data_IF_349959845324
#
_entry.id   IF_349959845324
#
_cell.length_a   1.000
_cell.length_b   1.000
_cell.length_c   1.000
_cell.angle_alpha   90.00
_cell.angle_beta   90.00
_cell.angle_gamma   90.00
#
_symmetry.space_group_name_H-M   'P 1'
#
loop_
_entity.id
_entity.type
_entity.pdbx_description
1 polymer ?
#
# COMPACT_ATOMS: atom_id res chain seq x y z
N UNK A 1 48.94 -17.14 -30.22
CA UNK A 1 49.74 -16.63 -31.91
C UNK A 1 50.76 -15.57 -31.99
N UNK A 2 52.22 -15.68 -31.91
CA UNK A 2 53.34 -14.85 -31.98
C UNK A 2 54.21 -14.61 -30.60
N UNK A 3 54.94 -16.22 -30.91
CA UNK A 3 55.91 -16.61 -31.94
C UNK A 3 57.39 -15.65 -31.28
N UNK A 4 57.83 -16.09 -30.06
CA UNK A 4 59.35 -15.60 -29.56
C UNK A 4 60.11 -16.17 -29.95
N UNK A 5 60.83 -15.85 -30.56
CA UNK A 5 62.20 -16.17 -31.30
C UNK A 5 63.19 -16.28 -30.43
N UNK A 6 63.07 -17.78 -29.78
CA UNK A 6 64.66 -18.10 -29.03
C UNK A 6 66.06 -18.64 -30.10
N UNK A 7 66.90 -16.99 -29.86
CA UNK A 7 68.38 -16.76 -30.21
C UNK A 7 68.68 -17.62 -29.18
N UNK A 8 69.30 -18.70 -29.66
CA UNK A 8 70.62 -19.64 -28.93
C UNK A 8 71.51 -18.51 -29.04
N UNK A 9 71.99 -17.66 -27.60
CA UNK A 9 73.63 -17.28 -27.22
C UNK A 9 74.74 -18.53 -26.78
N UNK A 10 75.04 -19.04 -26.88
CA UNK A 10 75.91 -19.58 -26.89
C UNK A 10 77.11 -18.96 -26.07
N UNK A 11 77.05 -19.33 -24.98
CA UNK A 11 78.40 -18.29 -24.03
C UNK A 11 78.25 -17.73 -22.55
N UNK A 12 77.07 -17.99 -21.40
CA UNK A 12 76.95 -17.53 -20.48
C UNK A 12 76.93 -18.62 -19.83
N UNK A 13 78.09 -18.49 -19.40
CA UNK A 13 77.83 -19.72 -17.89
C UNK A 13 77.30 -19.08 -17.16
N UNK A 14 76.41 -19.27 -16.52
CA UNK A 14 75.64 -18.76 -15.22
C UNK A 14 76.15 -19.25 -14.44
N UNK A 15 76.90 -18.24 -13.39
CA UNK A 15 77.98 -18.42 -12.73
C UNK A 15 76.76 -19.00 -11.33
N UNK A 16 77.03 -20.08 -10.75
CA UNK A 16 75.67 -20.37 -10.06
C UNK A 16 77.09 -20.45 -8.27
N UNK A 17 75.86 -20.46 -7.27
CA UNK A 17 76.67 -20.33 -6.15
C UNK A 17 76.95 -22.21 -5.43
N UNK A 18 77.85 -22.88 -6.34
CA UNK A 18 78.46 -24.16 -5.72
C UNK A 18 78.58 -24.53 -4.28
N UNK A 19 78.25 -25.52 -3.46
CA UNK A 19 78.88 -25.99 -2.08
C UNK A 19 80.45 -26.56 -2.01
N UNK A 20 80.70 -26.47 -0.71
CA UNK A 20 82.20 -27.55 -1.16
C UNK A 20 82.30 -28.71 -1.91
N UNK A 21 80.71 -29.70 -1.79
CA UNK A 21 80.64 -31.12 -2.11
C UNK A 21 80.23 -31.13 -2.99
N UNK A 22 80.06 -29.78 -3.95
CA UNK A 22 79.52 -29.68 -5.33
C UNK A 22 78.08 -29.69 -5.72
N UNK A 23 77.62 -29.57 -4.57
CA UNK A 23 75.69 -29.67 -5.01
C UNK A 23 76.02 -27.53 -5.24
N UNK A 24 74.86 -27.26 -5.90
CA UNK A 24 74.37 -26.05 -6.12
C UNK A 24 73.80 -25.76 -4.64
N UNK A 25 73.88 -24.04 -4.36
CA UNK A 25 72.96 -23.48 -3.50
C UNK A 25 71.97 -23.51 -3.11
N UNK A 26 71.34 -24.20 -1.72
CA UNK A 26 70.01 -24.37 -2.03
C UNK A 26 68.77 -23.60 -2.16
N UNK A 27 68.02 -23.65 -2.86
CA UNK A 27 66.70 -22.89 -2.80
C UNK A 27 66.08 -22.22 -1.92
N UNK A 28 65.73 -20.98 -1.72
CA UNK A 28 65.59 -20.00 -0.49
C UNK A 28 66.89 -20.06 0.20
N UNK A 29 68.14 -20.39 -0.15
CA UNK A 29 69.07 -19.75 0.61
C UNK A 29 70.05 -18.80 -0.14
N UNK A 30 71.16 -18.51 -0.01
CA UNK A 30 72.21 -17.86 -0.72
C UNK A 30 73.32 -17.91 -0.26
N UNK A 31 74.23 -17.43 -0.87
CA UNK A 31 76.07 -18.42 -0.65
C UNK A 31 76.68 -16.65 -1.08
N UNK A 32 77.34 -16.55 -0.03
CA UNK A 32 78.70 -15.73 -0.57
C UNK A 32 79.33 -15.79 -0.21
N UNK A 33 80.59 -16.40 -1.44
CA UNK A 33 81.62 -16.57 -1.28
C UNK A 33 82.44 -17.76 -0.30
N UNK A 34 83.48 -18.08 -0.61
CA UNK A 34 84.36 -19.02 0.02
C UNK A 34 84.41 -19.21 2.04
N UNK A 35 83.47 -20.04 2.26
CA UNK A 35 83.05 -20.24 3.59
C UNK A 35 81.62 -20.69 3.95
N UNK A 36 80.95 -21.78 3.60
CA UNK A 36 80.11 -22.10 2.77
C UNK A 36 79.06 -22.59 3.40
N UNK A 37 78.50 -21.84 4.66
CA UNK A 37 77.34 -22.17 5.41
C UNK A 37 75.76 -21.27 4.45
N UNK A 38 75.10 -22.18 3.76
CA UNK A 38 74.02 -21.47 3.30
C UNK A 38 73.36 -20.76 4.12
N UNK A 39 72.72 -19.16 3.92
CA UNK A 39 72.03 -18.49 5.10
C UNK A 39 70.32 -18.42 4.86
N UNK A 40 69.74 -18.60 4.95
CA UNK A 40 68.47 -18.74 4.72
C UNK A 40 67.94 -17.34 4.27
N UNK A 41 67.12 -17.00 3.26
CA UNK A 41 66.49 -15.62 2.58
C UNK A 41 65.60 -15.61 3.53
N UNK A 42 66.10 -14.28 4.51
CA UNK A 42 65.07 -13.59 5.26
C UNK A 42 63.75 -13.69 5.11
N UNK A 43 62.66 -13.26 5.66
CA UNK A 43 61.04 -13.42 5.16
C UNK A 43 60.76 -11.77 4.35
N UNK A 44 60.18 -12.12 3.04
CA UNK A 44 59.89 -11.31 2.03
C UNK A 44 60.70 -11.06 0.91
N UNK A 45 61.78 -12.55 1.20
CA UNK A 45 62.60 -12.48 0.19
C UNK A 45 62.96 -14.46 -0.35
N UNK A 46 62.86 -14.06 -1.45
CA UNK A 46 63.14 -15.67 -2.06
C UNK A 46 64.18 -16.14 -3.17
N UNK A 47 64.51 -17.16 -3.24
CA UNK A 47 65.98 -17.54 -3.92
C UNK A 47 65.52 -18.82 -4.73
N UNK A 48 66.02 -18.55 -6.16
CA UNK A 48 66.37 -19.98 -6.95
C UNK A 48 67.76 -20.68 -6.43
N UNK A 49 67.87 -22.19 -7.18
CA UNK A 49 69.12 -22.71 -6.41
C UNK A 49 70.37 -21.88 -7.31
N UNK A 50 71.30 -22.28 -6.35
CA UNK A 50 72.64 -21.39 -6.81
C UNK A 50 72.48 -19.95 -6.81
N UNK A 51 72.33 -19.22 -6.11
CA UNK A 51 71.89 -17.99 -5.91
C UNK A 51 73.21 -17.51 -4.88
N UNK A 52 73.38 -16.31 -5.15
CA UNK A 52 74.47 -15.59 -4.38
C UNK A 52 74.25 -14.35 -3.57
N UNK A 53 72.48 -14.19 -4.35
CA UNK A 53 71.50 -13.23 -2.96
C UNK A 53 70.25 -13.68 -3.00
N UNK A 54 69.51 -12.68 -2.19
CA UNK A 54 68.00 -13.08 -2.25
C UNK A 54 67.32 -11.90 -2.72
N UNK A 55 66.08 -12.60 -3.42
CA UNK A 55 65.58 -11.55 -4.22
C UNK A 55 64.03 -11.31 -3.65
N UNK A 56 64.03 -9.62 -3.26
CA UNK A 56 62.70 -9.24 -2.40
C UNK A 56 61.38 -10.40 -3.44
N UNK A 57 60.51 -10.42 -2.78
CA UNK A 57 58.68 -10.94 -3.31
C UNK A 57 58.32 -9.52 -4.27
N UNK A 58 58.07 -9.52 -5.38
CA UNK A 58 57.13 -8.62 -5.68
C UNK A 58 56.14 -8.24 -5.25
N UNK A 59 55.60 -6.72 -5.03
CA UNK A 59 54.19 -6.36 -4.63
C UNK A 59 52.90 -7.34 -4.51
N UNK A 60 52.49 -7.34 -3.64
CA UNK A 60 51.97 -8.47 -3.70
C UNK A 60 51.36 -10.12 -3.47
N UNK A 61 52.82 -10.04 -2.88
CA UNK A 61 53.49 -11.35 -3.21
C UNK A 61 54.13 -11.33 -1.69
N UNK A 62 54.17 -12.80 -0.63
CA UNK A 62 54.92 -12.41 0.76
C UNK A 62 55.37 -13.93 1.00
N UNK A 63 56.66 -13.81 1.46
CA UNK A 63 56.73 -15.31 2.15
C UNK A 63 57.15 -14.89 3.84
N UNK A 64 56.24 -15.54 4.53
CA UNK A 64 56.71 -14.83 6.03
C UNK A 64 57.39 -15.55 6.82
N UNK A 65 57.94 -16.96 5.91
CA UNK A 65 59.20 -17.96 6.56
C UNK A 65 60.43 -17.50 6.08
N UNK A 66 61.63 -17.53 6.66
CA UNK A 66 62.97 -17.87 6.41
C UNK A 66 62.98 -18.88 5.52
N UNK A 67 63.89 -18.72 4.51
CA UNK A 67 64.37 -19.80 3.90
C UNK A 67 63.62 -20.58 2.51
N UNK A 68 62.83 -18.97 2.01
CA UNK A 68 61.66 -19.77 0.81
C UNK A 68 62.13 -19.85 -0.28
N UNK A 69 62.04 -20.57 -1.32
CA UNK A 69 62.76 -20.87 -2.39
C UNK A 69 61.80 -19.83 -3.50
N UNK A 70 60.22 -19.52 -2.96
CA UNK A 70 59.32 -18.89 -4.20
C UNK A 70 58.41 -17.83 -3.16
N UNK A 71 58.21 -16.98 -3.94
CA UNK A 71 57.21 -15.82 -3.03
C UNK A 71 55.79 -16.52 -3.65
N UNK A 72 54.53 -16.28 -2.27
CA UNK A 72 53.57 -16.61 -2.18
C UNK A 72 52.46 -15.77 -2.99
N UNK A 73 51.77 -15.61 -3.74
CA UNK A 73 50.93 -14.44 -4.15
C UNK A 73 49.49 -14.33 -3.14
N UNK A 74 48.79 -13.08 -2.67
CA UNK A 74 47.91 -12.20 -2.30
C UNK A 74 46.70 -13.55 -2.44
N UNK A 75 45.81 -13.95 -1.41
CA UNK A 75 44.68 -14.71 -2.38
C UNK A 75 43.54 -13.23 -2.21
N UNK A 76 42.83 -13.97 -2.79
CA UNK A 76 41.48 -13.06 -3.44
C UNK A 76 40.37 -12.67 -1.41
N UNK A 77 40.15 -11.20 -1.52
CA UNK A 77 39.66 -10.86 -0.12
C UNK A 77 40.69 -10.60 1.05
N UNK A 78 41.99 -10.53 0.36
CA UNK A 78 42.84 -10.29 1.12
C UNK A 78 44.26 -8.94 0.68
N UNK A 79 45.06 -8.32 1.40
CA UNK A 79 45.97 -7.49 0.78
C UNK A 79 47.25 -7.58 1.62
N UNK A 80 48.32 -7.98 0.80
CA UNK A 80 49.69 -7.74 1.55
C UNK A 80 50.33 -6.45 1.50
N UNK A 81 50.27 -5.93 2.75
CA UNK A 81 51.18 -4.60 2.64
C UNK A 81 52.35 -4.80 2.92
N UNK A 82 52.76 -5.92 3.50
CA UNK A 82 54.61 -6.04 2.81
C UNK A 82 54.61 -7.20 3.09
N UNK A 83 55.52 -7.76 2.18
CA UNK A 83 56.14 -9.26 1.87
C UNK A 83 56.60 -9.61 2.88
N UNK A 84 57.03 -9.16 3.81
CA UNK A 84 57.67 -10.07 5.04
C UNK A 84 56.28 -10.69 6.16
N UNK A 85 54.97 -10.12 6.04
CA UNK A 85 54.24 -10.12 6.70
C UNK A 85 53.04 -11.71 6.03
N UNK A 86 52.41 -11.96 7.02
CA UNK A 86 51.00 -13.02 6.38
C UNK A 86 49.94 -11.76 5.73
N UNK A 87 49.02 -12.28 4.69
CA UNK A 87 47.94 -11.64 3.93
C UNK A 87 47.21 -11.38 5.21
N UNK A 88 46.50 -9.72 5.05
CA UNK A 88 44.97 -9.67 6.04
C UNK A 88 44.02 -9.55 4.76
N UNK A 89 43.03 -9.50 5.41
CA UNK A 89 42.11 -9.48 4.88
C UNK A 89 41.17 -8.67 4.85
N UNK A 90 40.36 -7.97 3.31
CA UNK A 90 39.78 -6.97 3.30
C UNK A 90 38.98 -6.48 4.34
N UNK A 91 39.24 -5.33 5.51
CA UNK A 91 37.82 -4.86 6.26
C UNK A 91 36.65 -4.49 5.51
N UNK A 92 35.64 -4.77 6.05
CA UNK A 92 34.54 -4.48 5.71
C UNK A 92 34.66 -3.34 5.49
N UNK A 93 33.50 -2.91 4.02
CA UNK A 93 33.74 -1.94 3.02
C UNK A 93 34.62 -2.32 2.48
N UNK A 94 35.24 -2.81 1.89
CA UNK A 94 36.31 -3.14 1.20
C UNK A 94 36.46 -4.67 0.95
N UNK A 95 37.12 -4.44 -0.73
CA UNK A 95 36.97 -6.15 -1.21
C UNK A 95 38.08 -6.28 -2.08
N UNK A 96 38.55 -7.43 -2.54
CA UNK A 96 39.56 -7.39 -3.56
C UNK A 96 38.92 -8.61 -4.55
N UNK A 97 38.86 -8.82 -5.47
CA UNK A 97 38.45 -10.27 -6.53
C UNK A 97 39.62 -10.46 -7.13
N UNK A 98 40.82 -10.14 -6.95
CA UNK A 98 41.98 -10.69 -7.70
C UNK A 98 42.77 -11.00 -6.86
N UNK A 99 44.38 -11.61 -7.44
CA UNK A 99 45.24 -12.26 -6.81
C UNK A 99 46.57 -11.06 -6.57
N UNK A 100 47.10 -10.90 -5.51
CA UNK A 100 47.90 -10.76 -5.61
C UNK A 100 48.26 -8.90 -5.27
N UNK A 101 47.23 -8.69 -4.35
CA UNK A 101 46.69 -7.33 -4.03
C UNK A 101 47.47 -6.78 -3.32
N UNK A 102 47.99 -5.37 -3.25
CA UNK A 102 48.49 -4.82 -2.02
C UNK A 102 47.77 -4.06 -1.72
N UNK A 103 46.80 -3.31 -2.07
CA UNK A 103 45.56 -3.08 -1.10
C UNK A 103 43.89 -3.52 -1.50
N UNK A 104 43.23 -2.96 -0.20
CA UNK A 104 41.76 -3.28 -0.98
C UNK A 104 41.05 -2.32 -1.41
N UNK A 105 40.39 -2.49 -2.26
CA UNK A 105 39.56 -1.57 -3.01
C UNK A 105 38.04 -1.39 -2.09
N UNK A 106 37.36 0.09 -1.91
CA UNK A 106 36.51 0.42 -1.29
C UNK A 106 35.00 -0.11 -1.89
N UNK A 107 33.79 -0.12 -1.49
CA UNK A 107 33.11 -0.14 -2.28
C UNK A 107 32.22 0.68 -2.50
N UNK A 108 31.51 0.62 -3.40
CA UNK A 108 31.00 2.10 -4.12
C UNK A 108 29.41 2.00 -3.01
N UNK A 109 29.17 3.28 -2.92
CA UNK A 109 27.62 3.62 -2.24
C UNK A 109 26.32 2.69 -2.69
N UNK A 110 25.68 2.30 -1.25
CA UNK A 110 24.87 1.08 -1.82
C UNK A 110 25.01 0.02 -2.29
N UNK A 111 26.11 -0.62 -1.57
CA UNK A 111 26.65 -1.85 -1.76
C UNK A 111 27.83 -2.27 -0.31
N UNK A 112 27.72 -3.28 0.14
CA UNK A 112 28.16 -3.67 1.48
C UNK A 112 29.11 -4.99 1.17
N UNK A 113 29.92 -5.16 2.53
CA UNK A 113 30.60 -6.38 2.60
C UNK A 113 30.11 -6.95 3.56
N UNK A 114 29.80 -8.46 3.52
CA UNK A 114 28.77 -9.40 4.35
C UNK A 114 29.83 -9.64 5.85
N UNK A 115 31.12 -10.20 5.33
CA UNK A 115 32.44 -10.70 6.34
C UNK A 115 33.87 -9.77 5.70
N UNK A 116 34.34 -9.79 7.31
CA UNK A 116 36.15 -9.28 6.23
C UNK A 116 36.56 -10.44 5.46
N UNK A 117 37.36 -10.05 4.36
CA UNK A 117 37.82 -10.93 3.38
C UNK A 117 36.82 -10.96 2.28
N UNK A 118 35.63 -10.26 2.31
CA UNK A 118 35.01 -10.26 1.12
C UNK A 118 35.86 -10.05 -0.24
N UNK A 119 35.78 -10.84 -1.34
CA UNK A 119 35.68 -10.95 -2.85
C UNK A 119 35.52 -9.31 -3.41
N UNK A 120 34.14 -9.90 -3.23
CA UNK A 120 33.15 -8.57 -3.70
C UNK A 120 32.47 -7.87 -3.12
N UNK A 121 32.05 -7.01 -3.10
CA UNK A 121 30.63 -6.17 -2.97
C UNK A 121 29.63 -6.92 -3.34
N UNK A 122 29.01 -6.94 -2.47
CA UNK A 122 27.14 -6.94 -2.74
C UNK A 122 26.41 -6.26 -2.50
N UNK A 123 25.33 -5.99 -3.64
CA UNK A 123 24.03 -4.74 -3.53
C UNK A 123 23.26 -4.88 -2.34
N UNK A 124 23.07 -3.82 -1.75
CA UNK A 124 21.91 -3.56 -0.76
C UNK A 124 20.60 -4.38 -0.90
N UNK A 125 20.26 -5.17 -0.16
CA UNK A 125 19.09 -6.03 -0.80
C UNK A 125 18.12 -5.04 -0.38
N UNK A 126 16.91 -5.17 -1.15
CA UNK A 126 15.70 -4.60 -1.06
C UNK A 126 15.10 -4.42 0.40
N UNK A 127 14.52 -3.42 0.85
CA UNK A 127 13.63 -3.52 2.12
C UNK A 127 15.06 -2.44 3.37
N UNK A 128 16.12 -2.84 2.78
CA UNK A 128 17.49 -2.52 3.55
C UNK A 128 17.96 -1.04 3.03
N UNK A 129 18.58 -0.52 4.09
CA UNK A 129 19.54 0.49 3.45
C UNK A 129 20.74 0.27 4.20
N UNK A 130 22.04 0.84 3.16
CA UNK A 130 23.05 0.48 3.35
C UNK A 130 23.91 1.76 3.51
N UNK A 131 23.77 2.99 4.33
CA UNK A 131 24.53 4.53 4.16
C UNK A 131 26.11 4.10 4.62
N UNK A 132 26.70 3.21 5.16
CA UNK A 132 28.36 2.73 4.81
C UNK A 132 28.43 1.49 4.31
N UNK A 133 29.15 1.20 3.87
CA UNK A 133 29.36 -0.11 3.00
C UNK A 133 30.11 -1.45 3.78
N UNK A 134 30.53 -0.46 4.69
CA UNK A 134 31.05 -1.13 6.20
C UNK A 134 30.23 -1.90 6.90
N UNK A 135 28.78 -1.12 6.69
CA UNK A 135 27.47 -1.96 8.04
C UNK A 135 27.25 -2.99 7.05
N UNK A 136 26.46 -3.97 8.02
CA UNK A 136 25.18 -4.54 7.90
C UNK A 136 24.25 -3.69 7.66
N UNK A 137 23.10 -4.26 6.69
CA UNK A 137 22.21 -3.63 6.06
C UNK A 137 21.33 -3.43 6.77
N UNK A 138 20.53 -2.25 7.19
CA UNK A 138 19.89 -2.06 8.17
C UNK A 138 17.90 -1.73 7.47
N UNK A 139 16.99 -2.93 8.25
CA UNK A 139 15.97 -2.51 7.57
C UNK A 139 15.25 -1.29 7.70
N UNK A 140 14.41 -0.84 6.27
CA UNK A 140 13.63 0.43 6.67
C UNK A 140 12.50 -0.07 7.81
N UNK A 141 12.32 0.83 8.71
CA UNK A 141 11.23 0.70 9.44
C UNK A 141 9.81 1.25 8.74
N UNK A 142 9.03 0.94 9.18
CA UNK A 142 7.54 1.25 8.77
C UNK A 142 7.48 2.83 8.36
N UNK A 143 6.21 2.61 7.21
CA UNK A 143 6.39 4.18 6.65
C UNK A 143 7.34 4.45 5.86
N UNK A 144 8.46 3.32 5.36
CA UNK A 144 9.95 3.58 4.86
C UNK A 144 9.69 2.17 3.52
N UNK A 145 10.51 2.28 2.83
CA UNK A 145 10.74 1.40 1.86
C UNK A 145 11.97 1.62 0.87
N UNK A 146 12.88 0.86 0.99
CA UNK A 146 13.87 0.92 -0.13
C UNK A 146 13.65 -0.27 -1.36
N UNK A 147 14.31 0.19 -2.32
CA UNK A 147 14.90 -0.59 -3.52
C UNK A 147 16.32 -1.33 -3.59
N UNK A 148 16.51 -2.22 -4.12
CA UNK A 148 17.88 -3.12 -4.34
C UNK A 148 18.84 -1.68 -4.37
N UNK A 149 19.94 -1.91 -3.93
CA UNK A 149 20.96 -0.37 -3.96
C UNK A 149 20.78 0.47 -3.41
N UNK A 150 20.05 0.57 -2.53
CA UNK A 150 19.68 2.31 -1.98
C UNK A 150 20.42 2.24 -0.85
N UNK A 151 21.27 3.59 -0.68
CA UNK A 151 21.83 3.69 0.92
C UNK A 151 20.91 4.30 1.65
N UNK A 152 19.60 4.60 1.62
CA UNK A 152 18.97 4.72 2.39
C UNK A 152 17.55 4.70 2.40
N UNK A 153 16.72 4.27 2.76
CA UNK A 153 15.31 3.94 3.06
C UNK A 153 14.52 5.45 2.84
N UNK A 154 13.33 5.13 1.69
CA UNK A 154 12.70 6.40 1.04
C UNK A 154 11.22 6.48 1.73
N UNK A 155 10.57 7.42 2.23
CA UNK A 155 9.48 7.24 2.49
C UNK A 155 8.16 7.06 1.71
N UNK A 156 6.75 6.37 2.09
CA UNK A 156 5.97 6.50 1.36
C UNK A 156 5.25 7.61 0.85
N UNK A 157 4.96 7.76 -0.30
CA UNK A 157 4.22 8.92 -0.55
C UNK A 157 2.84 9.13 0.79
N UNK A 158 2.01 10.21 0.20
CA UNK A 158 0.50 9.92 0.99
C UNK A 158 -0.36 9.36 -0.07
N UNK A 159 -0.97 8.69 0.25
CA UNK A 159 -1.43 7.26 -0.14
C UNK A 159 -1.87 6.35 0.14
N UNK A 160 0.12 6.10 -0.03
CA UNK A 160 0.51 4.25 0.36
C UNK A 160 1.37 4.35 1.64
N UNK A 161 1.10 3.73 2.02
CA UNK A 161 1.61 2.86 3.26
C UNK A 161 2.71 1.32 2.96
N UNK A 162 3.19 1.65 4.35
CA UNK A 162 3.60 -0.13 4.58
C UNK A 162 3.76 -0.24 6.52
N UNK A 163 3.30 -0.82 6.50
CA UNK A 163 3.28 -1.73 8.23
C UNK A 163 4.65 -2.31 8.49
N UNK A 164 5.24 -2.88 7.21
CA UNK A 164 5.96 -3.96 7.53
C UNK A 164 7.45 -3.81 7.52
N UNK A 165 8.65 -3.87 8.47
CA UNK A 165 9.88 -3.70 8.54
C UNK A 165 10.23 -4.35 7.97
N UNK A 166 11.19 -3.74 6.95
CA UNK A 166 12.10 -4.26 5.35
C UNK A 166 11.67 -4.73 4.43
N UNK A 167 10.57 -3.47 3.94
CA UNK A 167 9.75 -3.60 2.94
C UNK A 167 10.48 -2.78 1.71
N UNK A 168 10.59 -3.34 0.87
CA UNK A 168 10.42 -3.16 -0.64
C UNK A 168 10.01 -2.16 -1.60
N UNK A 169 8.85 -1.40 -1.51
CA UNK A 169 8.10 -1.16 -1.54
C UNK A 169 6.48 -0.62 -1.02
N UNK A 170 5.79 0.39 -0.75
CA UNK A 170 4.81 0.79 -0.61
C UNK A 170 3.57 0.11 -1.31
N UNK A 171 2.57 -0.24 -0.19
CA UNK A 171 1.46 -0.44 -1.15
C UNK A 171 -0.01 0.31 -1.41
N UNK A 172 -1.01 0.75 -2.15
CA UNK A 172 -1.84 1.62 -2.26
C UNK A 172 -2.79 1.27 -1.36
N UNK A 173 -2.87 2.90 -0.84
CA UNK A 173 -4.35 2.76 -0.10
C UNK A 173 -5.24 2.31 -0.74
N UNK A 174 -6.04 0.93 -0.15
CA UNK A 174 -7.11 0.23 -0.68
C UNK A 174 -8.76 1.21 -0.89
N UNK A 175 -9.50 1.11 -1.61
CA UNK A 175 -10.75 1.80 -1.60
C UNK A 175 -11.81 1.48 0.07
N UNK A 176 -12.07 2.46 -0.03
CA UNK A 176 -13.27 2.66 0.84
C UNK A 176 -11.96 3.18 2.11
N UNK A 177 -10.77 3.69 1.99
CA UNK A 177 -10.23 3.56 2.93
C UNK A 177 -9.12 5.06 2.98
N UNK A 178 -8.18 5.77 3.52
CA UNK A 178 -7.72 6.64 3.38
C UNK A 178 -5.90 6.58 4.47
N UNK A 179 -5.11 7.12 3.67
CA UNK A 179 -3.53 6.96 4.35
C UNK A 179 -2.64 8.19 4.56
N UNK A 180 -3.11 8.93 5.70
CA UNK A 180 -2.26 10.07 5.69
C UNK A 180 -1.14 9.63 5.72
N UNK A 181 -0.65 8.93 6.79
CA UNK A 181 0.98 8.48 6.98
C UNK A 181 1.11 7.14 6.80
N UNK A 182 2.32 7.34 6.02
CA UNK A 182 2.76 5.66 5.21
C UNK A 182 2.90 4.70 6.28
N UNK A 183 3.39 4.69 7.57
CA UNK A 183 3.74 3.81 8.57
C UNK A 183 2.62 3.09 9.51
N UNK A 184 1.06 3.93 9.01
CA UNK A 184 0.02 3.60 9.53
C UNK A 184 -0.59 2.26 8.82
N UNK A 185 -1.80 1.83 9.62
CA UNK A 185 -2.67 0.48 8.85
C UNK A 185 -3.65 1.50 7.99
N UNK A 186 -3.99 1.81 6.74
CA UNK A 186 -5.57 2.44 6.31
C UNK A 186 -6.51 2.52 6.88
N UNK A 187 -6.53 3.32 6.74
CA UNK A 187 -8.06 3.82 7.62
C UNK A 187 -9.23 4.19 6.99
N UNK A 188 -10.63 3.25 7.86
CA UNK A 188 -11.75 3.21 6.59
C UNK A 188 -12.40 4.34 6.71
N UNK A 189 -12.73 4.29 5.80
CA UNK A 189 -13.80 6.30 5.48
C UNK A 189 -15.05 5.67 6.60
N UNK A 190 -15.12 6.63 7.58
CA UNK A 190 -15.87 6.80 8.84
C UNK A 190 -17.71 6.95 7.65
N UNK A 191 -18.62 6.71 8.36
CA UNK A 191 -19.91 6.85 8.06
C UNK A 191 -20.44 8.31 7.43
N UNK A 192 -20.58 8.21 6.38
CA UNK A 192 -20.83 9.42 6.21
C UNK A 192 -20.36 9.94 5.03
N UNK A 193 -19.19 9.07 4.71
CA UNK A 193 -18.20 9.50 3.98
C UNK A 193 -17.27 8.20 3.00
N UNK A 194 -17.13 8.10 1.75
CA UNK A 194 -16.32 7.23 0.48
C UNK A 194 -15.35 7.33 0.07
N UNK A 195 -14.77 6.60 -0.27
CA UNK A 195 -13.86 6.49 -1.67
C UNK A 195 -13.36 5.69 -2.37
N UNK A 196 -14.01 5.66 -3.52
CA UNK A 196 -14.10 4.80 -4.93
C UNK A 196 -12.82 4.79 -5.18
N UNK A 197 -11.34 5.34 -5.22
CA UNK A 197 -10.31 4.96 -5.58
C UNK A 197 -9.38 4.60 -4.93
N UNK A 198 -8.41 4.36 -5.25
CA UNK A 198 -7.00 3.85 -4.39
C UNK A 198 -6.45 5.15 -4.02
N UNK A 199 -5.23 5.11 -3.39
CA UNK A 199 -4.52 6.18 -2.89
C UNK A 199 -5.01 7.44 -2.39
N UNK A 200 -5.92 7.57 -1.75
CA UNK A 200 -6.54 8.24 -1.28
C UNK A 200 -6.05 8.85 0.53
N UNK A 201 -5.55 10.12 0.66
CA UNK A 201 -5.57 10.82 1.83
C UNK A 201 -6.59 10.92 2.53
N UNK A 202 -7.65 11.51 2.33
CA UNK A 202 -8.77 11.59 2.71
C UNK A 202 -10.01 11.12 2.23
N UNK A 203 -11.22 10.72 3.11
CA UNK A 203 -12.49 10.36 2.57
C UNK A 203 -13.36 11.13 2.08
N UNK A 204 -14.06 11.35 0.81
CA UNK A 204 -14.87 12.21 0.15
C UNK A 204 -16.75 12.29 0.99
N UNK A 205 -16.86 13.25 1.48
CA UNK A 205 -18.23 13.48 2.35
C UNK A 205 -18.98 12.82 0.97
N UNK A 206 -20.58 12.26 1.59
CA UNK A 206 -21.50 12.04 1.35
C UNK A 206 -22.19 12.97 0.97
N UNK A 207 -22.31 13.54 -0.17
CA UNK A 207 -23.23 14.54 -1.12
C UNK A 207 -24.55 14.49 -0.31
N UNK A 208 -25.73 15.11 -0.50
CA UNK A 208 -26.90 15.78 0.37
C UNK A 208 -27.92 14.82 -0.83
N UNK A 209 -29.02 13.82 -0.68
CA UNK A 209 -30.02 12.81 -0.51
C UNK A 209 -28.91 11.70 -1.47
N UNK A 210 -27.50 11.62 -0.73
CA UNK A 210 -26.49 10.14 -0.16
C UNK A 210 -26.24 10.33 1.16
N UNK A 211 -25.96 8.64 1.48
CA UNK A 211 -25.83 8.31 2.59
C UNK A 211 -25.07 7.52 2.36
N UNK A 212 -23.97 6.94 3.64
CA UNK A 212 -22.99 6.15 4.17
C UNK A 212 -23.42 5.69 5.65
N UNK A 213 -24.21 4.77 5.77
CA UNK A 213 -24.16 4.38 7.35
C UNK A 213 -23.12 3.17 8.10
N UNK A 214 -21.95 2.86 7.17
CA UNK A 214 -21.19 1.93 7.69
C UNK A 214 -19.65 2.41 7.57
N UNK A 215 -19.23 2.30 8.18
CA UNK A 215 -17.46 2.28 7.69
C UNK A 215 -17.06 1.38 6.59
N UNK A 216 -15.69 1.97 5.81
CA UNK A 216 -15.35 1.39 4.75
C UNK A 216 -15.66 1.22 3.49
N UNK A 217 -17.04 2.29 3.08
CA UNK A 217 -17.81 2.66 2.46
C UNK A 217 -16.81 3.35 1.10
N UNK A 218 -16.82 2.41 -0.16
CA UNK A 218 -16.41 2.71 -1.47
C UNK A 218 -17.27 3.97 -2.42
N UNK A 219 -18.34 3.91 -2.20
CA UNK A 219 -19.20 4.97 -2.77
C UNK A 219 -20.45 5.38 -1.75
N UNK A 220 -21.27 6.11 -2.13
CA UNK A 220 -21.77 6.89 -1.63
C UNK A 220 -23.41 5.96 -1.82
N UNK A 221 -24.55 5.93 -0.75
CA UNK A 221 -25.86 5.30 -1.35
C UNK A 221 -26.87 6.19 -1.48
N UNK A 222 -27.24 6.45 -2.86
CA UNK A 222 -28.58 7.29 -2.72
C UNK A 222 -29.28 6.74 -1.77
N UNK A 223 -30.41 7.98 -1.32
CA UNK A 223 -31.46 8.15 -0.30
C UNK A 223 -32.47 7.28 -1.39
N UNK A 224 -32.98 5.73 -0.64
CA UNK A 224 -33.79 5.13 -1.38
C UNK A 224 -35.33 5.55 -1.61
N UNK A 225 -35.70 5.82 -2.70
CA UNK A 225 -37.79 5.88 -2.91
C UNK A 225 -38.56 5.40 -1.03
N UNK A 226 -39.29 6.00 -0.72
CA UNK A 226 -40.26 5.98 1.02
C UNK A 226 -39.03 5.97 2.03
N UNK A 227 -38.24 7.02 1.86
CA UNK A 227 -36.86 7.15 3.00
C UNK A 227 -36.73 8.33 2.53
N UNK A 228 -36.17 9.22 3.59
CA UNK A 228 -35.53 10.12 3.44
C UNK A 228 -34.29 9.71 4.45
N UNK A 229 -33.17 10.92 4.06
CA UNK A 229 -31.82 10.56 4.43
C UNK A 229 -31.33 12.14 5.39
N UNK A 230 -31.88 12.34 6.40
CA UNK A 230 -31.94 13.70 7.20
C UNK A 230 -30.10 13.92 7.24
N UNK A 231 -29.24 12.75 7.39
CA UNK A 231 -27.83 12.83 8.03
C UNK A 231 -27.39 11.71 7.17
N UNK A 232 -26.53 12.33 6.66
CA UNK A 232 -25.49 11.22 5.51
C UNK A 232 -24.63 10.12 6.18
N UNK A 233 -24.82 10.15 7.44
CA UNK A 233 -24.03 9.09 8.17
C UNK A 233 -25.18 8.33 9.14
N UNK A 234 -26.29 8.30 8.67
CA UNK A 234 -27.37 7.19 9.22
C UNK A 234 -27.80 6.46 8.11
N UNK A 235 -28.55 5.46 8.41
CA UNK A 235 -29.46 4.30 7.95
C UNK A 235 -30.94 5.49 7.34
N UNK A 236 -31.11 5.36 6.01
CA UNK A 236 -32.53 5.93 5.60
C UNK A 236 -33.44 5.97 6.44
N UNK A 237 -34.51 7.11 6.67
CA UNK A 237 -35.73 7.01 7.81
C UNK A 237 -36.85 6.69 6.83
N UNK A 238 -37.72 5.60 7.10
CA UNK A 238 -38.84 5.66 6.24
C UNK A 238 -39.85 6.99 6.50
N UNK A 239 -40.72 7.67 5.54
CA UNK A 239 -41.44 8.36 5.30
C UNK A 239 -42.63 7.87 6.26
N UNK A 240 -42.64 8.73 7.60
CA UNK A 240 -43.92 8.78 8.35
C UNK A 240 -45.41 8.81 7.79
N UNK A 241 -46.71 7.83 8.19
CA UNK A 241 -47.86 8.47 7.63
C UNK A 241 -48.48 9.98 7.15
N UNK A 242 -48.99 9.99 6.48
CA UNK A 242 -48.94 11.51 5.69
C UNK A 242 -48.11 12.47 4.97
N UNK A 243 -46.63 11.15 4.61
CA UNK A 243 -45.70 11.41 4.25
C UNK A 243 -45.07 10.71 3.01
N UNK A 244 -44.42 11.53 1.70
CA UNK A 244 -43.53 10.85 0.59
C UNK A 244 -43.14 10.94 0.25
N UNK A 245 -41.86 10.22 0.12
CA UNK A 245 -40.71 10.34 -0.51
C UNK A 245 -39.87 9.76 -1.35
N UNK A 246 -39.25 10.20 -2.50
CA UNK A 246 -38.90 10.23 -3.53
C UNK A 246 -37.16 9.91 -3.41
N UNK A 247 -36.97 9.38 -4.48
CA UNK A 247 -35.01 9.08 -4.30
C UNK A 247 -34.57 10.78 -4.02
N UNK A 248 -33.93 10.43 -3.42
CA UNK A 248 -32.74 11.08 -2.90
C UNK A 248 -32.95 12.62 -2.14
N UNK A 249 -34.08 11.93 -1.20
CA UNK A 249 -34.59 13.17 -0.25
C UNK A 249 -33.91 12.94 1.03
N UNK A 250 -33.78 14.32 1.49
CA UNK A 250 -33.25 14.47 3.32
C UNK A 250 -34.81 14.59 3.80
N UNK A 251 -35.77 14.73 3.53
CA UNK A 251 -37.03 15.31 4.63
C UNK A 251 -38.17 14.29 3.40
N UNK A 252 -39.38 14.47 4.42
CA UNK A 252 -40.50 13.76 3.74
C UNK A 252 -41.26 14.76 3.21
N UNK A 253 -42.03 14.83 2.20
CA UNK A 253 -42.48 15.88 1.74
C UNK A 253 -44.02 15.19 2.18
N UNK A 254 -45.13 16.58 2.79
CA UNK A 254 -46.03 15.85 3.19
C UNK A 254 -47.48 15.83 1.87
N UNK A 255 -48.59 14.84 1.95
CA UNK A 255 -49.55 14.98 1.15
C UNK A 255 -50.22 15.97 0.86
N UNK A 256 -50.49 16.36 -0.50
CA UNK A 256 -51.28 17.44 -1.03
C UNK A 256 -52.64 17.33 -0.41
N UNK A 257 -53.57 18.82 0.09
CA UNK A 257 -54.81 18.21 0.49
C UNK A 257 -55.51 17.30 -0.66
N UNK A 258 -56.13 16.84 0.42
CA UNK A 258 -57.07 15.77 -0.55
C UNK A 258 -56.39 14.28 -0.76
N UNK A 259 -55.13 14.30 -0.78
CA UNK A 259 -54.33 12.76 -1.01
C UNK A 259 -53.94 13.08 0.69
N UNK A 260 -53.58 11.31 0.51
CA UNK A 260 -53.48 10.71 1.90
C UNK A 260 -52.59 9.56 1.70
N UNK A 261 -51.76 9.22 2.77
CA UNK A 261 -51.12 7.66 3.01
C UNK A 261 -50.98 7.53 4.57
N UNK A 262 -51.51 6.37 5.12
CA UNK A 262 -51.75 5.89 5.94
C UNK A 262 -50.58 4.33 6.49
N UNK A 263 -49.79 4.30 5.87
CA UNK A 263 -48.57 3.78 5.82
C UNK A 263 -47.45 4.28 5.61
N UNK A 264 -46.38 3.87 6.74
CA UNK A 264 -45.08 4.58 6.37
C UNK A 264 -44.29 3.76 5.22
N UNK A 265 -43.14 4.71 4.51
CA UNK A 265 -42.14 4.14 3.65
C UNK A 265 -42.70 4.14 2.44
N UNK A 266 -43.93 5.57 2.11
CA UNK A 266 -45.02 5.60 0.87
C UNK A 266 -43.83 6.38 0.24
N UNK A 267 -44.14 6.53 -1.15
CA UNK A 267 -43.45 7.04 -2.25
C UNK A 267 -44.46 7.68 -3.08
N UNK A 268 -45.73 7.39 -3.01
CA UNK A 268 -46.71 8.53 -3.34
C UNK A 268 -48.40 8.57 -2.41
N UNK A 269 -49.14 9.35 -2.53
CA UNK A 269 -49.88 9.61 -1.71
C UNK A 269 -51.04 9.13 -2.29
N UNK A 270 -52.05 8.49 -2.14
CA UNK A 270 -53.77 8.05 -2.82
C UNK A 270 -54.66 9.65 -2.43
N UNK A 271 -54.84 9.63 -3.67
CA UNK A 271 -55.71 10.82 -4.11
C UNK A 271 -57.41 10.31 -3.15
N UNK A 272 -57.94 11.23 -2.74
CA UNK A 272 -59.34 10.66 -1.82
C UNK A 272 -60.25 10.71 -2.92
N UNK A 273 -61.14 9.61 -2.63
CA UNK A 273 -62.04 9.20 -4.04
C UNK A 273 -63.31 9.58 -3.24
N UNK A 274 -64.12 10.02 -4.21
CA UNK A 274 -65.47 9.78 -4.22
C UNK A 274 -66.66 8.80 -3.20
N UNK A 275 -67.66 9.90 -2.48
CA UNK A 275 -68.02 9.07 -0.60
C UNK A 275 -67.11 9.21 -0.41
N UNK A 276 -65.88 9.68 0.30
CA UNK A 276 -65.18 9.60 1.35
C UNK A 276 -64.06 11.03 0.96
N UNK A 277 -63.98 11.70 2.36
CA UNK A 277 -63.50 12.38 2.97
C UNK A 277 -61.67 12.37 3.59
N UNK A 278 -61.14 13.25 3.37
CA UNK A 278 -59.42 12.61 3.70
C UNK A 278 -59.54 14.12 4.08
N UNK A 279 -59.56 14.52 5.90
CA UNK A 279 -59.17 15.66 6.12
C UNK A 279 -57.52 15.56 6.66
N UNK A 280 -57.31 14.36 6.98
CA UNK A 280 -56.05 14.07 7.87
C UNK A 280 -55.29 13.42 6.77
N UNK A 281 -53.93 13.70 5.93
CA UNK A 281 -53.55 13.20 5.03
C UNK A 281 -52.53 11.60 6.02
N UNK A 282 -52.66 11.70 6.77
CA UNK A 282 -52.15 10.10 7.68
C UNK A 282 -53.31 9.61 8.39
N UNK A 283 -54.18 9.92 8.05
CA UNK A 283 -55.88 9.18 8.46
C UNK A 283 -56.36 8.27 7.51
N UNK A 284 -57.33 7.72 7.43
CA UNK A 284 -58.35 6.40 6.66
C UNK A 284 -59.13 7.48 5.96
N UNK A 285 -59.40 7.30 4.97
CA UNK A 285 -60.31 8.09 4.04
C UNK A 285 -61.63 7.46 4.58
N UNK A 286 -62.38 9.23 5.44
CA UNK A 286 -63.78 8.93 6.48
C UNK A 286 -64.79 8.98 5.46
N UNK A 287 -65.79 8.45 5.50
CA UNK A 287 -66.96 8.04 4.99
C UNK A 287 -67.59 9.07 4.92
N UNK A 288 -68.49 9.78 4.19
CA UNK A 288 -69.36 10.42 3.94
C UNK A 288 -70.82 10.34 4.94
N UNK A 289 -70.79 10.23 5.64
CA UNK A 289 -72.23 9.98 6.74
C UNK A 289 -73.20 10.28 6.02
N UNK A 290 -74.81 9.80 6.48
CA UNK A 290 -76.11 10.00 6.18
C UNK A 290 -76.46 11.26 6.40
N UNK A 291 -76.95 11.88 5.03
CA UNK A 291 -76.70 13.73 4.67
C UNK A 291 -75.85 14.31 4.47
N UNK A 292 -74.85 13.62 3.60
CA UNK A 292 -73.35 14.43 3.35
C UNK A 292 -73.04 13.31 2.28
N UNK A 293 -72.45 14.04 0.99
CA UNK A 293 -72.26 12.99 -0.19
C UNK A 293 -70.67 14.07 -0.97
N UNK A 294 -69.94 13.24 -1.35
CA UNK A 294 -68.81 14.26 -2.66
C UNK A 294 -69.09 13.14 -3.18
N UNK A 295 -69.10 13.82 -4.44
CA UNK A 295 -68.61 13.38 -5.96
C UNK A 295 -67.27 13.87 -6.23
N UNK A 296 -66.90 14.32 -6.13
CA UNK A 296 -65.24 14.65 -6.57
C UNK A 296 -64.03 13.87 -5.41
N UNK A 297 -63.16 14.04 -6.42
CA UNK A 297 -61.60 13.36 -5.96
C UNK A 297 -61.20 14.51 -5.01
N UNK A 298 -60.39 13.71 -4.16
CA UNK A 298 -59.71 15.06 -3.08
C UNK A 298 -60.35 16.17 -2.59
N UNK A 299 -61.56 15.66 -2.23
CA UNK A 299 -62.23 16.54 -0.66
C UNK A 299 -61.91 16.49 0.62
N UNK A 300 -61.66 17.29 1.26
CA UNK A 300 -61.48 17.43 2.72
C UNK A 300 -62.27 17.03 3.89
N UNK A 301 -63.68 17.39 3.25
CA UNK A 301 -64.47 17.39 3.95
C UNK A 301 -66.37 17.00 2.64
N UNK A 302 -66.62 16.19 3.17
CA UNK A 302 -68.46 15.96 2.96
C UNK A 302 -69.12 17.09 2.25
N UNK A 303 -69.97 17.09 1.64
CA UNK A 303 -71.11 18.30 1.18
C UNK A 303 -72.36 18.22 1.58
N UNK A 304 -73.03 19.02 2.12
CA UNK A 304 -74.13 18.35 2.78
C UNK A 304 -75.20 18.23 1.52
N UNK A 305 -75.84 17.58 1.67
CA UNK A 305 -77.47 17.26 0.37
C UNK A 305 -78.49 18.64 0.41
N UNK A 306 -78.53 19.24 -0.78
CA UNK A 306 -79.34 20.14 -0.57
C UNK A 306 -80.77 19.91 -0.72
N UNK A 307 -81.45 20.72 -0.15
CA UNK A 307 -82.78 20.10 -0.18
C UNK A 307 -83.68 19.94 -1.54
N UNK A 308 -84.13 19.06 -1.31
CA UNK A 308 -84.91 17.83 -2.45
C UNK A 308 -83.97 17.02 -2.86
N UNK A 309 -83.19 16.92 -1.98
CA UNK A 309 -82.04 15.40 -2.06
C UNK A 309 -81.77 14.91 -0.57
N UNK A 310 -81.60 13.29 -0.63
CA UNK A 310 -80.82 12.94 0.72
C UNK A 310 -79.66 11.95 0.60
N UNK A 311 -79.10 11.56 1.73
CA UNK A 311 -78.08 10.66 1.82
C UNK A 311 -78.77 9.76 3.02
N UNK A 312 -79.08 8.72 2.84
CA UNK A 312 -79.80 7.61 3.73
C UNK A 312 -78.87 6.63 4.18
N UNK A 313 -77.62 6.38 3.45
CA UNK A 313 -76.48 5.68 3.81
C UNK A 313 -75.58 6.48 3.84
N UNK A 314 -74.27 5.74 4.30
CA UNK A 314 -73.03 6.58 4.35
C UNK A 314 -72.19 6.05 3.20
N UNK A 315 -70.93 6.70 2.61
CA UNK A 315 -70.56 6.52 1.75
C UNK A 315 -70.82 6.81 0.30
N UNK A 316 -71.84 7.89 0.25
CA UNK A 316 -72.69 8.22 -1.09
C UNK A 316 -71.65 9.30 -2.00
N UNK A 317 -71.73 9.03 -3.31
CA UNK A 317 -70.71 9.83 -3.91
C UNK A 317 -71.68 10.86 -4.63
N UNK A 318 -73.05 10.67 -4.06
CA UNK A 318 -73.95 11.51 -4.72
C UNK A 318 -75.40 11.83 -3.74
N UNK A 319 -75.75 13.10 -4.01
CA UNK A 319 -76.92 12.73 -3.20
C UNK A 319 -78.13 12.68 -4.36
N UNK A 320 -79.21 11.60 -3.12
CA UNK A 320 -79.90 10.78 -4.39
C UNK A 320 -81.35 11.68 -4.28
N UNK A 321 -81.94 12.70 -5.85
CA UNK A 321 -83.13 13.12 -5.78
C UNK A 321 -84.18 12.71 -5.12
N UNK A 322 -84.84 13.31 -4.21
CA UNK A 322 -86.49 12.85 -3.95
C UNK A 322 -87.61 13.03 -5.32
N UNK A 323 -87.67 11.52 -4.73
CA UNK A 323 -88.84 11.14 -5.62
C UNK A 323 -90.10 12.15 -5.91
N UNK A 324 -91.31 11.66 -6.93
CA UNK A 324 -92.18 12.63 -6.70
C UNK A 324 -92.91 11.71 -5.72
N UNK A 325 -93.88 12.72 -4.56
CA UNK A 325 -94.61 12.50 -3.63
C UNK A 325 -94.10 12.56 -2.31
N UNK A 326 -92.46 12.40 -2.31
CA UNK A 326 -91.78 12.34 -0.63
C UNK A 326 -91.33 13.78 -0.49
N UNK A 327 -91.11 14.14 0.92
CA UNK A 327 -90.36 14.79 1.71
C UNK A 327 -89.23 14.22 1.63
N UNK A 328 -88.16 15.13 1.07
CA UNK A 328 -86.83 14.63 1.76
C UNK A 328 -86.05 15.66 2.84
N UNK A 329 -85.97 15.56 3.88
CA UNK A 329 -84.78 16.10 4.28
C UNK A 329 -83.21 15.12 3.89
N UNK A 330 -81.86 16.12 4.31
CA UNK A 330 -81.14 15.40 4.13
C UNK A 330 -80.77 14.17 4.65
N UNK A 331 -81.19 13.69 5.75
CA UNK A 331 -80.69 12.27 6.06
C UNK A 331 -82.13 11.22 5.95
N UNK A 332 -82.99 11.58 5.87
CA UNK A 332 -84.59 11.13 5.62
C UNK A 332 -85.31 11.24 4.67
N UNK A 333 -86.07 10.27 4.06
CA UNK A 333 -87.07 10.26 3.05
C UNK A 333 -88.74 9.84 4.16
N UNK A 334 -89.77 10.96 3.99
CA UNK A 334 -90.94 10.75 4.42
C UNK A 334 -92.14 11.15 3.14
N UNK A 335 -93.26 10.54 3.33
CA UNK A 335 -94.03 10.78 2.32
C UNK A 335 -95.01 11.95 2.50
N UNK A 336 -95.15 12.82 1.28
CA UNK A 336 -95.97 14.10 1.02
C UNK A 336 -97.24 13.89 1.74
N UNK A 337 -97.85 14.36 2.79
CA UNK A 337 -99.34 14.26 3.58
C UNK A 337 -100.42 15.17 2.84
#
# INVERSE_FOLDING_TARGET
>A
MKLLVLLFITGCSFVHAILPDGSDCPAGYFCLGRGITPVPCPPGTWSNAGAFQCTACEPGYYSTTGGSAYCIACEQGHHCLSASLPPQPCALGHHNEKLAQTKCVPCANGTYTPSQGSVKCTLCPAGSSCAEAADLPKKCSPGNYSTVGQVSCTPCRPGYYTTKNGSARCDACPVGHYCVNGDEAPQPCAPGTANALQNQTACVPCASGTYSAWSGAVECDTCPIGSYCDKVNQAPKPCKAGFYCLEGQTEGKPCPTGYQTTLTGQSYCRICSPGHSCPNAAGNPILCEAGYANNQHGRVECDLCPQGTYADVAGLAYCITCPPGMICTNTRMSPKA
#
